data_IF_209459338279
#
_entry.id   IF_209459338279
#
_cell.length_a   1.000
_cell.length_b   1.000
_cell.length_c   1.000
_cell.angle_alpha   90.00
_cell.angle_beta   90.00
_cell.angle_gamma   90.00
#
_symmetry.space_group_name_H-M   'P 1'
#
loop_
_entity.id
_entity.type
_entity.pdbx_description
1 polymer ?
#
# COMPACT_ATOMS: atom_id res chain seq x y z
N UNK A 1 8.43 -3.54 -3.10
CA UNK A 1 7.91 -3.58 -1.97
C UNK A 1 6.75 -3.93 -1.87
N UNK A 2 6.12 -4.74 -0.69
CA UNK A 2 5.04 -5.11 -1.02
C UNK A 2 4.57 -4.57 0.65
N UNK A 3 3.78 -4.01 0.67
CA UNK A 3 3.37 -3.77 2.43
C UNK A 3 1.86 -4.87 2.26
N UNK A 4 2.64 -5.48 3.94
CA UNK A 4 1.66 -6.75 4.65
C UNK A 4 1.33 -6.80 5.78
N UNK A 5 0.69 -7.64 5.85
CA UNK A 5 -0.14 -7.49 7.07
C UNK A 5 -0.78 -8.99 7.38
N UNK A 6 -0.86 -9.98 8.75
CA UNK A 6 -1.42 -11.20 8.51
C UNK A 6 -3.01 -10.97 10.03
N UNK A 7 -3.62 -12.03 9.72
CA UNK A 7 -4.44 -12.51 10.82
C UNK A 7 -4.14 -14.30 11.00
N UNK A 8 -4.00 -14.07 12.30
CA UNK A 8 -3.81 -15.07 13.23
C UNK A 8 -4.38 -15.66 14.57
N UNK A 9 -4.73 -17.03 14.27
CA UNK A 9 -5.01 -17.88 15.35
C UNK A 9 -5.11 -17.33 16.90
N UNK A 10 -4.32 -16.80 16.88
CA UNK A 10 -3.45 -16.41 18.38
C UNK A 10 -1.82 -15.85 18.14
N UNK A 11 -0.93 -15.48 19.23
CA UNK A 11 0.08 -14.90 19.34
C UNK A 11 1.64 -15.96 19.26
N UNK A 12 1.20 -17.01 18.77
CA UNK A 12 2.33 -18.35 19.70
C UNK A 12 2.64 -19.32 18.31
N UNK A 13 3.52 -18.47 17.41
CA UNK A 13 3.76 -18.90 15.95
C UNK A 13 4.81 -20.42 16.10
N UNK A 14 5.47 -20.19 17.23
CA UNK A 14 6.34 -21.77 17.65
C UNK A 14 5.01 -22.63 17.86
N UNK A 15 4.33 -22.83 18.51
CA UNK A 15 3.12 -23.40 19.06
C UNK A 15 1.99 -24.02 18.45
N UNK A 16 0.78 -23.54 18.13
CA UNK A 16 0.28 -23.94 17.76
C UNK A 16 -0.88 -22.77 16.61
N UNK A 17 -0.40 -22.04 16.96
CA UNK A 17 -1.20 -20.69 16.30
C UNK A 17 -1.10 -20.62 14.51
N UNK A 18 -1.76 -20.23 13.56
CA UNK A 18 -1.78 -20.68 12.60
C UNK A 18 -2.11 -18.94 12.04
N UNK A 19 -1.95 -18.47 10.60
CA UNK A 19 -2.54 -17.81 10.01
C UNK A 19 -3.45 -18.24 9.15
N UNK A 20 -4.64 -17.09 9.20
CA UNK A 20 -6.06 -17.21 8.70
C UNK A 20 -6.41 -16.49 7.48
N UNK A 21 -5.36 -15.20 7.30
CA UNK A 21 -5.67 -14.39 6.65
C UNK A 21 -4.12 -13.60 6.67
N UNK A 22 -3.71 -13.72 4.96
CA UNK A 22 -2.99 -12.77 4.10
C UNK A 22 -3.13 -11.62 3.47
N UNK A 23 -3.08 -10.38 3.39
CA UNK A 23 -3.56 -9.54 3.12
C UNK A 23 -1.73 -8.99 2.54
N UNK A 24 -1.89 -7.88 1.27
CA UNK A 24 -0.30 -7.46 0.99
C UNK A 24 -0.93 -7.27 -0.60
N UNK A 25 -0.19 -5.65 -0.73
CA UNK A 25 -0.58 -4.86 -1.57
C UNK A 25 1.00 -4.13 -2.27
N UNK A 26 0.76 -4.26 -3.33
CA UNK A 26 1.95 -3.74 -4.45
C UNK A 26 2.12 -2.16 -4.40
N UNK A 27 3.63 -2.12 -3.78
CA UNK A 27 3.97 -0.44 -4.54
C UNK A 27 4.89 -0.39 -5.30
N UNK A 28 5.65 0.73 -6.18
CA UNK A 28 6.72 0.77 -7.09
C UNK A 28 6.82 2.05 -7.11
N UNK A 29 8.00 2.60 -6.61
CA UNK A 29 8.29 4.02 -6.41
C UNK A 29 7.54 5.01 -5.47
N UNK A 30 7.24 4.51 -4.63
CA UNK A 30 5.65 5.08 -3.30
C UNK A 30 5.34 5.43 -3.96
N UNK A 31 4.29 4.37 -5.06
CA UNK A 31 3.23 4.17 -5.78
C UNK A 31 2.51 3.22 -5.71
N UNK A 32 1.24 2.98 -5.04
CA UNK A 32 0.63 1.56 -5.37
C UNK A 32 0.50 1.41 -6.88
N UNK A 33 0.74 -0.14 -7.00
CA UNK A 33 0.43 -0.50 -8.28
C UNK A 33 -1.13 -0.82 -8.74
N UNK A 34 -1.97 -1.11 -7.76
CA UNK A 34 -3.00 -1.73 -7.76
C UNK A 34 -2.96 -3.16 -8.06
N UNK A 35 -2.06 -3.54 -8.02
CA UNK A 35 -1.73 -5.07 -7.61
C UNK A 35 -1.20 -5.30 -5.83
N UNK A 36 -2.75 -6.56 -5.69
CA UNK A 36 -2.53 -6.91 -4.72
C UNK A 36 -2.79 -8.34 -4.21
N UNK A 37 -2.75 -9.02 -3.18
CA UNK A 37 -2.95 -10.38 -2.80
C UNK A 37 -3.74 -10.23 -1.60
N UNK A 38 -4.99 -11.05 -1.61
CA UNK A 38 -5.67 -11.02 -0.32
C UNK A 38 -6.30 -12.60 0.05
N UNK A 39 -5.97 -13.23 0.86
CA UNK A 39 -6.34 -14.69 1.09
C UNK A 39 -6.50 -15.00 2.29
N UNK A 40 -7.86 -15.94 2.45
CA UNK A 40 -8.29 -16.19 3.74
C UNK A 40 -7.92 -18.08 3.91
N UNK A 41 -7.30 -18.13 4.79
CA UNK A 41 -6.95 -19.78 4.95
C UNK A 41 -7.82 -20.58 6.13
N UNK A 42 -7.94 -21.67 5.64
CA UNK A 42 -8.51 -22.35 7.05
C UNK A 42 -7.14 -22.93 8.10
N UNK A 43 -7.28 -22.84 9.45
CA UNK A 43 -6.26 -22.93 10.09
C UNK A 43 -6.23 -24.93 10.56
N UNK A 44 -6.92 -25.16 9.96
CA UNK A 44 -8.11 -26.63 11.05
C UNK A 44 -7.48 -26.86 12.05
N UNK A 45 -8.14 -25.67 12.65
CA UNK A 45 -8.14 -25.58 14.12
C UNK A 45 -9.27 -24.16 14.34
N UNK A 46 -9.86 -24.52 15.45
CA UNK A 46 -10.82 -23.24 15.86
C UNK A 46 -9.92 -21.56 16.27
N UNK A 47 -10.30 -21.16 15.71
CA UNK A 47 -10.07 -19.48 15.73
C UNK A 47 -10.00 -19.02 17.29
N UNK A 48 -10.60 -19.43 18.12
CA UNK A 48 -10.69 -18.85 19.46
C UNK A 48 -11.43 -17.53 19.90
N UNK A 49 -10.65 -17.12 20.81
CA UNK A 49 -10.79 -15.67 20.84
C UNK A 49 -10.65 -14.74 20.29
N UNK A 50 -9.32 -14.39 19.27
CA UNK A 50 -8.66 -13.84 18.10
C UNK A 50 -10.20 -13.67 17.35
N UNK A 51 -11.24 -14.37 16.94
CA UNK A 51 -12.34 -13.53 16.03
C UNK A 51 -13.34 -12.42 16.96
N UNK A 52 -12.89 -12.19 18.25
CA UNK A 52 -12.64 -10.78 18.90
C UNK A 52 -11.91 -9.40 18.02
N UNK A 53 -11.16 -9.40 17.40
CA UNK A 53 -10.04 -9.43 17.29
C UNK A 53 -10.23 -8.59 15.70
N UNK A 54 -10.55 -10.00 14.59
CA UNK A 54 -10.23 -9.82 13.53
C UNK A 54 -12.07 -10.28 12.81
N UNK A 55 -12.69 -10.48 13.51
CA UNK A 55 -14.15 -10.96 13.06
C UNK A 55 -14.29 -11.97 12.29
N UNK A 56 -13.35 -12.65 11.83
CA UNK A 56 -13.40 -13.90 11.30
C UNK A 56 -13.62 -15.62 12.07
N UNK A 57 -14.89 -15.78 11.35
CA UNK A 57 -15.48 -17.17 12.35
C UNK A 57 -14.67 -18.01 11.90
N UNK A 58 -15.01 -19.38 12.08
CA UNK A 58 -14.72 -20.62 12.06
C UNK A 58 -15.73 -21.15 11.08
N UNK A 59 -16.77 -20.68 11.20
CA UNK A 59 -17.95 -20.94 10.12
C UNK A 59 -17.37 -20.17 8.60
N UNK A 60 -16.56 -19.03 8.25
CA UNK A 60 -16.18 -18.45 7.22
C UNK A 60 -14.95 -19.65 6.44
N UNK A 61 -14.04 -19.77 7.95
CA UNK A 61 -13.03 -20.22 7.20
C UNK A 61 -12.80 -21.54 7.00
N UNK A 62 -14.28 -22.55 6.97
CA UNK A 62 -14.28 -24.05 6.74
C UNK A 62 -14.10 -24.20 5.32
N UNK A 63 -14.57 -23.34 4.51
CA UNK A 63 -14.52 -23.71 2.35
C UNK A 63 -13.21 -22.95 1.95
N UNK A 64 -12.50 -22.56 2.82
CA UNK A 64 -11.01 -21.85 2.67
C UNK A 64 -10.17 -22.54 2.95
N UNK A 65 -8.96 -22.32 1.37
CA UNK A 65 -8.19 -23.33 1.23
C UNK A 65 -7.07 -23.42 2.53
N UNK A 66 -6.11 -24.89 3.22
CA UNK A 66 -5.39 -25.02 3.85
C UNK A 66 -3.94 -24.30 2.93
N UNK A 67 -3.10 -23.80 4.67
CA UNK A 67 -1.98 -23.05 3.72
C UNK A 67 -1.00 -23.61 2.53
N UNK A 68 -0.99 -25.43 3.07
CA UNK A 68 -0.12 -25.72 2.07
C UNK A 68 -0.79 -25.49 0.47
N UNK A 69 -1.89 -25.56 0.41
CA UNK A 69 -2.27 -25.26 -0.77
C UNK A 69 -2.42 -23.93 -1.87
N UNK A 70 -1.74 -22.96 -0.96
CA UNK A 70 -1.66 -21.55 -1.66
C UNK A 70 -0.17 -21.27 -1.49
N UNK A 71 0.48 -21.76 -0.64
CA UNK A 71 1.86 -21.71 -0.38
C UNK A 71 2.69 -21.43 -1.51
N UNK A 72 2.59 -22.15 -2.44
CA UNK A 72 3.30 -21.99 -3.59
C UNK A 72 3.36 -20.49 -4.83
N UNK A 73 1.85 -20.13 -4.70
CA UNK A 73 1.11 -19.04 -5.02
C UNK A 73 1.65 -17.80 -4.68
N UNK A 74 1.73 -17.90 -3.13
CA UNK A 74 2.19 -16.76 -1.89
C UNK A 74 3.74 -16.82 -2.01
N UNK A 75 4.15 -17.66 -2.41
CA UNK A 75 5.58 -17.76 -2.17
C UNK A 75 6.16 -16.98 -3.39
N UNK A 76 5.87 -17.47 -4.30
CA UNK A 76 6.36 -16.51 -5.59
C UNK A 76 5.87 -15.28 -5.82
N UNK A 77 4.69 -14.66 -5.09
CA UNK A 77 4.02 -13.54 -5.31
C UNK A 77 5.27 -12.40 -4.39
N UNK A 78 5.26 -13.32 -2.64
CA UNK A 78 6.12 -12.51 -1.93
C UNK A 78 7.67 -12.65 -2.19
N UNK A 79 8.70 -13.66 -2.13
CA UNK A 79 9.96 -13.87 -2.82
C UNK A 79 10.39 -12.82 -3.72
N UNK A 80 11.79 -12.24 -3.00
CA UNK A 80 12.70 -11.13 -3.58
C UNK A 80 12.50 -9.65 -3.30
N UNK A 81 10.64 -9.78 -2.73
CA UNK A 81 10.28 -8.29 -2.59
C UNK A 81 10.94 -7.98 -1.15
N UNK A 82 11.26 -6.57 -0.88
CA UNK A 82 11.13 -5.83 0.52
C UNK A 82 9.82 -6.18 0.84
N UNK A 83 9.47 -6.42 1.64
CA UNK A 83 8.01 -6.97 3.17
C UNK A 83 8.29 -5.46 4.15
N UNK A 84 7.21 -4.68 3.70
CA UNK A 84 7.09 -3.66 5.26
C UNK A 84 6.27 -4.16 5.43
N UNK A 85 6.08 -4.20 7.21
CA UNK A 85 5.26 -4.42 7.92
C UNK A 85 5.13 -3.98 9.42
N UNK A 86 3.86 -3.71 10.10
CA UNK A 86 4.20 -3.39 11.08
C UNK A 86 4.35 -4.03 12.70
N UNK A 87 5.03 -4.05 13.00
CA UNK A 87 6.15 -4.95 14.10
C UNK A 87 6.44 -6.74 13.23
N UNK A 88 6.90 -5.79 11.94
CA UNK A 88 6.89 -6.83 11.12
C UNK A 88 8.15 -8.06 12.15
N UNK A 89 8.47 -8.54 12.78
CA UNK A 89 8.84 -9.80 13.53
C UNK A 89 7.33 -10.57 13.48
N UNK A 90 6.38 -10.04 13.80
CA UNK A 90 5.48 -10.90 13.94
C UNK A 90 4.61 -11.36 12.91
N UNK A 91 4.37 -11.33 11.51
CA UNK A 91 4.54 -11.58 10.62
C UNK A 91 5.24 -12.32 10.00
N UNK A 92 6.80 -12.03 9.78
CA UNK A 92 7.57 -12.97 9.30
C UNK A 92 7.60 -14.10 10.17
N UNK A 93 7.94 -14.28 11.51
CA UNK A 93 8.00 -15.78 11.75
C UNK A 93 6.51 -16.09 11.52
N UNK A 94 5.23 -15.68 11.31
CA UNK A 94 4.24 -16.82 10.97
C UNK A 94 4.13 -17.24 9.95
N UNK A 95 5.17 -16.52 9.28
CA UNK A 95 5.17 -16.41 7.71
C UNK A 95 6.36 -17.91 7.32
N UNK A 96 7.44 -17.41 8.13
CA UNK A 96 8.60 -18.25 8.13
C UNK A 96 8.36 -19.81 8.63
N UNK A 97 7.10 -19.85 9.72
CA UNK A 97 7.12 -21.03 10.49
C UNK A 97 6.01 -21.95 9.25
N UNK A 98 5.12 -21.54 8.80
CA UNK A 98 4.19 -21.53 7.54
C UNK A 98 4.36 -22.53 6.48
N UNK A 99 5.65 -21.86 5.90
CA UNK A 99 6.33 -21.89 4.84
C UNK A 99 7.22 -23.31 4.93
N UNK A 100 7.88 -22.96 5.99
CA UNK A 100 8.72 -23.90 6.67
C UNK A 100 7.65 -25.44 6.64
N UNK A 101 6.81 -25.21 7.03
CA UNK A 101 6.04 -26.30 7.26
C UNK A 101 5.66 -26.73 5.66
N UNK A 102 5.21 -25.91 4.96
CA UNK A 102 4.49 -26.64 3.46
C UNK A 102 5.75 -27.08 2.25
N UNK A 103 7.00 -26.78 3.07
CA UNK A 103 8.22 -27.28 2.15
C UNK A 103 9.16 -26.15 1.79
N UNK A 104 8.86 -25.10 1.98
CA UNK A 104 9.87 -24.05 1.27
C UNK A 104 10.34 -23.82 2.53
N UNK A 105 11.88 -22.12 2.02
CA UNK A 105 12.83 -22.20 2.84
C UNK A 105 12.12 -20.90 3.54
N UNK A 106 12.27 -20.41 4.55
CA UNK A 106 12.04 -19.15 5.02
C UNK A 106 11.75 -18.01 4.58
N UNK A 107 10.85 -17.77 4.48
CA UNK A 107 10.25 -16.07 3.25
C UNK A 107 11.22 -15.19 4.01
N UNK A 108 12.26 -15.29 5.33
CA UNK A 108 13.00 -13.97 6.30
C UNK A 108 14.47 -14.53 5.18
N UNK A 109 14.62 -15.23 4.58
CA UNK A 109 15.86 -15.73 3.54
C UNK A 109 16.28 -15.42 2.26
N UNK A 110 14.56 -15.36 1.52
CA UNK A 110 14.50 -14.45 0.36
C UNK A 110 13.94 -13.59 0.17
N UNK A 111 13.36 -12.31 1.24
CA UNK A 111 12.99 -11.28 1.10
C UNK A 111 14.12 -10.28 1.88
N UNK A 112 13.88 -8.78 1.71
CA UNK A 112 14.18 -7.81 2.99
C UNK A 112 13.23 -7.39 3.52
N UNK A 113 13.34 -6.88 5.11
CA UNK A 113 11.84 -6.86 5.91
C UNK A 113 12.36 -5.41 6.31
N UNK A 114 11.12 -4.25 6.26
CA UNK A 114 11.10 -3.41 7.03
C UNK A 114 10.52 -2.83 8.08
N UNK A 115 10.69 -3.06 8.95
CA UNK A 115 9.61 -3.23 10.44
C UNK A 115 9.24 -1.14 10.73
N UNK A 116 8.17 -0.91 10.20
CA UNK A 116 7.45 0.51 10.34
C UNK A 116 7.06 0.27 11.70
N UNK A 117 7.45 -0.24 12.56
CA UNK A 117 7.01 -0.13 14.30
C UNK A 117 8.54 0.82 14.91
N UNK A 118 9.49 0.06 14.29
CA UNK A 118 10.89 -0.17 14.68
C UNK A 118 11.11 1.39 14.05
N UNK A 119 11.11 1.90 12.94
CA UNK A 119 11.36 3.59 12.15
C UNK A 119 10.15 4.21 13.10
N UNK A 120 9.01 3.92 13.49
CA UNK A 120 8.75 4.86 14.37
C UNK A 120 8.60 5.38 15.28
N UNK A 121 9.22 3.87 16.51
CA UNK A 121 9.66 4.18 17.84
C UNK A 121 11.69 5.36 17.73
N UNK A 122 11.90 4.95 16.52
CA UNK A 122 12.96 5.85 16.03
C UNK A 122 13.01 7.60 15.50
N UNK A 123 12.12 7.43 14.79
CA UNK A 123 11.19 8.87 14.41
C UNK A 123 10.96 9.27 15.82
N UNK A 124 10.30 8.88 17.05
CA UNK A 124 9.84 9.79 17.62
C UNK A 124 9.58 8.61 19.10
N UNK A 125 10.75 8.36 19.25
CA UNK A 125 10.90 8.07 21.12
C UNK A 125 10.11 7.92 21.96
N UNK A 126 9.76 7.26 22.94
CA UNK A 126 8.50 6.97 24.13
C UNK A 126 7.14 7.60 23.63
N UNK A 127 6.86 7.93 21.76
CA UNK A 127 5.47 7.65 21.67
C UNK A 127 4.90 6.71 21.81
N UNK A 128 3.41 6.69 21.52
CA UNK A 128 2.59 5.30 21.14
C UNK A 128 2.97 4.95 19.52
N UNK A 129 2.73 4.35 19.06
CA UNK A 129 3.51 3.88 17.83
C UNK A 129 2.87 2.42 17.14
N UNK A 130 1.59 2.51 17.81
CA UNK A 130 0.59 1.56 17.19
C UNK A 130 0.29 2.01 16.08
N UNK A 131 -0.27 1.28 14.93
CA UNK A 131 -0.70 1.49 13.89
C UNK A 131 -1.81 2.47 13.84
N UNK A 132 -2.78 2.38 14.77
CA UNK A 132 -3.91 3.27 15.29
C UNK A 132 -2.97 4.63 15.93
N UNK A 133 -2.08 4.91 16.32
CA UNK A 133 -1.51 5.45 16.80
C UNK A 133 -0.83 6.02 15.53
N UNK A 134 -0.37 6.32 14.63
CA UNK A 134 0.36 6.47 13.57
C UNK A 134 -0.49 7.08 12.37
N UNK A 135 -1.68 6.28 11.98
CA UNK A 135 -3.26 6.87 11.52
C UNK A 135 -3.29 8.46 12.40
N UNK A 136 -3.48 8.66 13.86
CA UNK A 136 -3.91 9.84 14.31
C UNK A 136 -2.97 10.58 13.64
N UNK A 137 -1.71 10.56 14.56
CA UNK A 137 -0.41 11.43 14.19
C UNK A 137 -0.16 12.14 12.81
N UNK A 138 -0.28 11.31 12.29
CA UNK A 138 -0.08 11.38 10.66
C UNK A 138 -1.50 11.94 10.05
N UNK A 139 -2.25 12.08 10.50
CA UNK A 139 -3.60 12.14 9.83
C UNK A 139 -4.44 11.78 8.79
N UNK A 140 -3.86 10.89 8.92
CA UNK A 140 -4.34 9.52 7.90
C UNK A 140 -6.20 9.49 7.59
N UNK A 141 -6.70 9.68 6.39
CA UNK A 141 -8.07 9.41 6.79
C UNK A 141 -8.66 7.92 7.42
N UNK A 142 -9.49 8.12 8.14
CA UNK A 142 -10.44 7.03 8.62
C UNK A 142 -11.09 5.99 7.44
N UNK A 143 -10.84 5.06 7.51
CA UNK A 143 -11.19 4.01 6.94
C UNK A 143 -12.12 3.16 8.22
N UNK A 144 -13.46 2.93 7.45
CA UNK A 144 -14.54 1.69 8.57
C UNK A 144 -13.41 0.80 9.06
N UNK A 145 -13.03 0.47 10.51
CA UNK A 145 -11.80 -0.55 10.69
C UNK A 145 -12.76 -0.81 12.11
N UNK A 146 -14.27 -1.82 11.91
CA UNK A 146 -14.95 -2.14 13.00
C UNK A 146 -14.26 -2.92 13.65
N UNK A 147 -13.27 -4.24 12.51
CA UNK A 147 -13.03 -5.03 13.25
C UNK A 147 -11.08 -5.20 11.68
N UNK A 148 -9.97 -5.81 12.79
CA UNK A 148 -8.89 -5.76 11.78
C UNK A 148 -8.93 -7.17 10.51
N UNK A 149 -8.34 -6.58 9.78
CA UNK A 149 -8.79 -7.42 8.52
C UNK A 149 -7.06 -6.93 7.87
N UNK A 150 -6.49 -7.93 7.36
CA UNK A 150 -5.23 -8.09 7.22
C UNK A 150 -4.76 -7.18 5.68
N UNK A 151 -6.25 -6.99 4.90
CA UNK A 151 -5.62 -6.52 3.56
C UNK A 151 -5.82 -4.69 3.68
N UNK A 152 -6.90 -4.86 4.44
CA UNK A 152 -7.35 -2.95 5.01
C UNK A 152 -6.12 -2.33 6.23
N UNK A 153 -5.40 -3.14 6.26
CA UNK A 153 -4.32 -3.02 7.67
C UNK A 153 -3.22 -2.53 6.89
N UNK A 154 -2.89 -3.99 5.70
CA UNK A 154 -2.09 -3.36 4.89
C UNK A 154 -2.28 -1.90 4.27
N UNK A 155 -3.03 -1.80 3.79
CA UNK A 155 -3.68 -0.48 3.03
C UNK A 155 -3.41 0.46 3.95
N UNK A 156 -3.91 0.92 4.74
CA UNK A 156 -4.02 1.91 5.87
C UNK A 156 -2.13 1.90 6.35
N UNK A 157 -1.76 0.93 6.51
CA UNK A 157 0.02 0.87 6.11
C UNK A 157 0.59 1.86 5.54
N UNK A 158 0.39 1.33 4.14
CA UNK A 158 0.87 1.76 2.57
C UNK A 158 0.44 3.66 3.48
N UNK A 159 -0.72 3.66 3.49
CA UNK A 159 -0.54 5.81 3.77
C UNK A 159 0.14 6.30 5.00
N UNK A 160 0.51 5.30 6.17
CA UNK A 160 0.67 5.53 6.62
C UNK A 160 2.84 5.70 6.86
N UNK A 161 3.14 4.62 6.41
CA UNK A 161 4.31 4.45 5.74
C UNK A 161 4.81 5.53 4.54
N UNK A 162 3.86 5.84 3.76
CA UNK A 162 4.25 7.05 3.30
C UNK A 162 4.12 8.32 3.01
N UNK A 163 2.98 8.94 4.33
CA UNK A 163 3.54 9.87 4.68
C UNK A 163 4.60 10.07 5.74
N UNK A 164 4.68 8.67 6.89
CA UNK A 164 6.44 8.74 7.66
C UNK A 164 7.47 9.13 6.83
N UNK A 165 7.56 8.09 5.46
CA UNK A 165 8.86 8.11 4.91
C UNK A 165 9.00 9.57 3.90
N UNK A 166 7.74 10.45 3.67
CA UNK A 166 7.71 11.30 2.74
C UNK A 166 7.50 12.49 3.43
N UNK A 167 7.48 12.61 4.66
CA UNK A 167 7.46 14.22 5.00
C UNK A 167 9.06 14.96 4.98
N UNK A 168 9.22 15.77 4.46
CA UNK A 168 10.14 16.85 4.18
C UNK A 168 10.74 16.30 3.12
N UNK A 169 9.76 16.65 1.41
CA UNK A 169 10.43 17.18 0.88
C UNK A 169 11.01 18.53 1.76
N UNK A 170 11.77 18.79 2.33
CA UNK A 170 12.61 20.25 2.85
C UNK A 170 13.49 20.27 1.49
N UNK A 171 13.16 21.60 1.12
CA UNK A 171 13.58 22.67 -0.12
C UNK A 171 15.39 22.92 0.67
N UNK A 172 15.74 21.30 0.97
CA UNK A 172 17.61 21.44 0.94
C UNK A 172 17.95 22.04 -0.21
N UNK A 173 17.47 22.95 -0.74
CA UNK A 173 17.98 23.13 -2.00
C UNK A 173 19.34 23.89 -2.18
N UNK A 174 19.51 24.17 -0.99
CA UNK A 174 20.67 25.22 -0.60
C UNK A 174 22.10 23.39 -0.16
N UNK A 175 21.98 21.81 -0.55
CA UNK A 175 22.96 21.48 -0.59
C UNK A 175 23.32 20.61 -1.66
N UNK A 176 22.57 20.48 -3.20
CA UNK A 176 23.20 20.22 -3.95
C UNK A 176 24.53 21.06 -4.24
N UNK A 177 25.78 20.24 -3.85
CA UNK A 177 27.33 20.90 -4.57
C UNK A 177 26.97 21.28 -6.28
N UNK A 178 27.59 22.79 -6.30
CA UNK A 178 27.41 23.03 -7.25
C UNK A 178 28.00 22.36 -8.83
N UNK A 179 28.84 21.00 -8.31
CA UNK A 179 28.77 19.77 -9.27
C UNK A 179 27.51 19.22 -9.77
N UNK A 180 26.60 18.79 -8.84
CA UNK A 180 25.22 18.07 -9.07
C UNK A 180 24.76 19.23 -9.73
N UNK A 181 24.57 20.20 -9.64
CA UNK A 181 23.34 21.23 -10.28
C UNK A 181 23.91 21.62 -11.55
N UNK A 182 25.41 21.12 -12.07
CA UNK A 182 25.65 21.23 -13.37
C UNK A 182 25.53 20.03 -14.54
N UNK A 183 25.67 18.78 -13.21
CA UNK A 183 25.09 17.63 -14.20
C UNK A 183 23.54 17.26 -14.30
N UNK A 184 22.86 18.07 -13.30
CA UNK A 184 21.46 18.19 -13.35
C UNK A 184 20.90 19.39 -14.46
N UNK A 185 21.75 20.30 -14.85
CA UNK A 185 21.72 20.93 -15.68
C UNK A 185 21.81 20.38 -16.97
N UNK A 186 23.02 19.52 -18.16
CA UNK A 186 23.56 19.02 -18.49
C UNK A 186 22.95 17.65 -19.22
N UNK A 187 22.12 17.33 -18.08
CA UNK A 187 21.30 16.47 -18.60
C UNK A 187 19.47 16.94 -19.18
N UNK A 188 19.70 18.17 -19.14
CA UNK A 188 18.46 18.53 -19.67
C UNK A 188 18.73 18.79 -21.21
N UNK A 189 19.12 17.41 -22.07
CA UNK A 189 19.33 17.64 -23.28
C UNK A 189 18.08 17.87 -23.54
N UNK A 190 17.82 19.44 -24.21
CA UNK A 190 16.01 19.59 -25.04
C UNK A 190 16.52 18.40 -26.15
N UNK A 191 15.40 17.78 -25.95
CA UNK A 191 14.59 16.84 -26.53
C UNK A 191 13.79 18.44 -27.22
N UNK A 192 13.66 18.97 -28.04
CA UNK A 192 12.53 20.10 -28.73
C UNK A 192 11.67 18.91 -29.24
N UNK A 193 11.02 18.47 -28.31
CA UNK A 193 9.66 17.42 -29.15
C UNK A 193 8.27 18.96 -29.52
N UNK A 194 8.44 18.95 -30.68
CA UNK A 194 7.52 19.90 -31.20
C UNK A 194 6.20 18.78 -31.02
N UNK A 195 5.61 18.86 -29.91
CA UNK A 195 4.26 18.46 -29.53
C UNK A 195 3.56 19.09 -30.94
N UNK A 196 2.32 17.73 -31.49
CA UNK A 196 1.60 18.45 -32.90
C UNK A 196 0.58 18.97 -31.77
N UNK A 197 0.10 20.06 -32.02
CA UNK A 197 -0.53 21.15 -32.06
C UNK A 197 -1.81 20.38 -32.69
N UNK A 198 -2.80 19.81 -31.88
CA UNK A 198 -4.24 19.17 -32.73
C UNK A 198 -5.13 20.92 -32.61
N UNK A 199 -5.57 21.09 -33.20
CA UNK A 199 -6.71 22.36 -33.84
C UNK A 199 -7.89 21.30 -34.00
N UNK A 200 -9.16 22.10 -32.94
CA UNK A 200 -10.22 21.37 -33.79
C UNK A 200 -10.55 21.05 -34.79
N UNK A 201 -11.50 20.37 -35.47
CA UNK A 201 -12.33 20.62 -36.56
C UNK A 201 -13.12 21.19 -37.11
N UNK A 202 -14.04 22.30 -37.79
CA UNK A 202 -15.15 22.77 -37.87
C UNK A 202 -15.63 22.32 -37.28
N UNK A 203 -16.41 21.24 -37.55
CA UNK A 203 -17.25 20.66 -36.72
C UNK A 203 -17.74 20.74 -35.12
N UNK A 204 -16.63 20.68 -34.53
CA UNK A 204 -16.17 20.73 -33.46
C UNK A 204 -16.32 22.30 -32.93
N UNK A 205 -16.13 23.13 -33.62
CA UNK A 205 -16.17 24.49 -33.60
C UNK A 205 -17.58 25.37 -33.85
N UNK A 206 -17.88 24.30 -34.88
CA UNK A 206 -19.23 25.00 -34.74
C UNK A 206 -20.07 24.35 -33.77
N UNK A 207 -19.93 23.31 -33.18
CA UNK A 207 -20.66 22.51 -32.02
C UNK A 207 -20.50 23.43 -30.84
N UNK A 208 -18.93 23.74 -30.84
CA UNK A 208 -18.92 24.86 -29.24
C UNK A 208 -19.49 26.24 -29.81
N UNK A 209 -19.63 27.02 -30.59
CA UNK A 209 -20.38 27.92 -30.70
C UNK A 209 -22.02 27.71 -30.66
N UNK A 210 -22.38 26.83 -31.24
CA UNK A 210 -23.64 26.79 -30.65
C UNK A 210 -24.08 26.38 -28.73
N UNK A 211 -23.05 25.57 -28.55
CA UNK A 211 -23.21 25.71 -27.54
C UNK A 211 -22.72 26.84 -26.29
N UNK A 212 -22.05 27.61 -26.69
CA UNK A 212 -21.92 28.91 -25.95
C UNK A 212 -23.39 29.85 -26.17
N UNK A 213 -23.67 30.18 -27.49
CA UNK A 213 -25.20 30.89 -27.28
C UNK A 213 -26.17 29.89 -26.63
N UNK A 214 -26.15 28.62 -26.66
CA UNK A 214 -27.28 28.13 -25.73
C UNK A 214 -26.79 28.40 -24.05
N UNK A 215 -25.61 28.62 -24.02
CA UNK A 215 -25.43 28.34 -22.14
C UNK A 215 -25.50 29.68 -22.30
N UNK A 216 -25.49 31.33 -23.35
CA UNK A 216 -25.36 32.92 -22.64
C UNK A 216 -26.99 32.77 -22.79
N UNK A 217 -27.63 32.48 -23.60
CA UNK A 217 -29.04 32.69 -23.43
C UNK A 217 -30.29 31.84 -22.29
N UNK A 218 -29.39 30.64 -21.96
CA UNK A 218 -30.15 30.09 -20.71
C UNK A 218 -29.52 31.10 -19.29
N UNK A 219 -28.39 31.40 -18.98
CA UNK A 219 -27.95 31.34 -17.84
C UNK A 219 -27.46 33.19 -17.92
N UNK A 220 -28.05 34.01 -19.14
CA UNK A 220 -27.93 35.65 -18.90
C UNK A 220 -26.37 36.28 -18.34
N UNK A 221 -25.38 35.35 -18.78
CA UNK A 221 -23.85 35.86 -18.37
C UNK A 221 -23.46 35.13 -19.60
N UNK A 222 -22.16 36.22 -20.26
CA UNK A 222 -20.91 35.65 -20.86
C UNK A 222 -20.34 34.74 -20.61
N UNK A 223 -20.10 34.01 -21.84
CA UNK A 223 -19.49 32.44 -21.45
C UNK A 223 -18.05 32.64 -21.77
N UNK A 224 -17.08 32.20 -20.13
CA UNK A 224 -15.95 32.56 -20.06
C UNK A 224 -14.99 31.64 -21.31
N UNK A 225 -15.44 30.93 -21.86
CA UNK A 225 -14.90 29.83 -23.01
C UNK A 225 -15.39 30.36 -24.64
N UNK A 226 -16.04 32.03 -24.51
CA UNK A 226 -16.27 32.31 -25.88
C UNK A 226 -14.81 32.72 -26.93
N UNK A 227 -13.96 32.42 -26.83
CA UNK A 227 -12.77 33.03 -27.22
C UNK A 227 -12.01 31.92 -28.24
#
# INVERSE_FOLDING_TARGET
QLILDTETTGFYFQDTDRIIEVGAIEMVNRKLTGSSIHIYINPKKPVGDSENIHGISDAFLQDKPVYAEIADVLFEYLKGAEIIAHNASFDMNFLDMEFKRAGFVALSEVCEVTDTLAMAKSKQPGQKNSLNALVRRYEIPQRDRTFHGALLDAEILADVYLAMTGGQVSFDMDTLSESEQQEAQTARLSVQIELPIILPSEQELEAHETWVKEFEEKHGTACLFAK
#
